data_IF_011052334722
#
_entry.id   IF_011052334722
#
_cell.length_a   1.000
_cell.length_b   1.000
_cell.length_c   1.000
_cell.angle_alpha   90.00
_cell.angle_beta   90.00
_cell.angle_gamma   90.00
#
_symmetry.space_group_name_H-M   'P 1'
#
loop_
_entity.id
_entity.type
_entity.pdbx_description
1 polymer ?
#
# COMPACT_ATOMS: atom_id res chain seq x y z
N UNK A 1 -12.71 3.11 9.75
CA UNK A 1 -12.28 2.40 8.21
C UNK A 1 -13.30 1.95 7.38
N UNK A 2 -13.07 1.85 6.05
CA UNK A 2 -13.96 1.36 5.00
C UNK A 2 -13.79 0.69 4.49
N UNK A 3 -14.09 -0.79 4.36
CA UNK A 3 -14.06 -1.81 3.02
C UNK A 3 -14.66 -1.21 2.21
N UNK A 4 -14.12 -1.25 0.34
CA UNK A 4 -14.72 -1.02 -0.69
C UNK A 4 -14.82 -2.36 -1.68
N UNK A 5 -14.32 -3.19 -1.31
CA UNK A 5 -13.83 -4.18 -2.01
C UNK A 5 -13.32 -4.95 -1.54
N UNK A 6 -14.02 -6.20 -1.65
CA UNK A 6 -12.98 -7.66 -1.23
C UNK A 6 -13.20 -8.42 -2.59
N UNK A 7 -11.97 -9.28 -2.26
CA UNK A 7 -11.35 -9.54 -3.42
C UNK A 7 -11.14 -11.24 -2.87
N UNK A 8 -12.06 -12.31 -2.40
CA UNK A 8 -11.94 -13.80 -2.02
C UNK A 8 -11.27 -15.13 -3.19
N UNK A 9 -10.94 -15.97 -2.67
CA UNK A 9 -10.84 -17.34 -3.88
C UNK A 9 -9.19 -17.27 -4.44
N UNK A 10 -8.49 -16.86 -3.94
CA UNK A 10 -7.41 -17.18 -4.63
C UNK A 10 -6.57 -17.88 -3.50
N UNK A 11 -5.48 -18.73 -4.27
CA UNK A 11 -4.68 -19.63 -3.20
C UNK A 11 -3.77 -18.88 -2.84
N UNK A 12 -2.95 -19.40 -1.44
CA UNK A 12 -2.10 -18.92 -0.24
C UNK A 12 -0.85 -18.51 -1.35
N UNK A 13 -0.67 -18.98 -2.23
CA UNK A 13 1.13 -18.61 -3.21
C UNK A 13 0.64 -18.01 -4.30
N UNK A 14 -0.56 -17.29 -4.43
CA UNK A 14 -0.50 -16.26 -5.93
C UNK A 14 -0.19 -15.03 -5.39
N UNK A 15 0.67 -14.46 -6.46
CA UNK A 15 1.28 -13.48 -6.18
C UNK A 15 0.47 -11.98 -6.60
N UNK A 16 0.59 -11.07 -5.73
CA UNK A 16 -0.08 -10.00 -5.43
C UNK A 16 -0.42 -9.08 -6.99
N UNK A 17 0.71 -9.17 -7.42
CA UNK A 17 1.07 -8.76 -8.83
C UNK A 17 -0.37 -9.56 -9.97
N UNK A 18 -0.41 -10.92 -9.84
CA UNK A 18 -2.13 -11.58 -10.64
C UNK A 18 -3.22 -11.22 -9.76
N UNK A 19 -3.51 -10.64 -8.68
CA UNK A 19 -4.35 -11.13 -7.85
C UNK A 19 -5.20 -9.37 -8.29
N UNK A 20 -4.02 -8.46 -8.09
CA UNK A 20 -4.12 -7.38 -8.89
C UNK A 20 -5.20 -7.13 -10.28
N UNK A 21 -4.35 -7.64 -11.01
CA UNK A 21 -4.88 -8.21 -12.26
C UNK A 21 -6.00 -8.24 -12.38
N UNK A 22 -6.51 -9.95 -11.87
CA UNK A 22 -7.72 -10.08 -11.90
C UNK A 22 -8.64 -9.13 -11.22
N UNK A 23 -8.43 -8.05 -10.16
CA UNK A 23 -9.32 -7.37 -8.99
C UNK A 23 -10.03 -6.20 -10.35
N UNK A 24 -8.96 -6.66 -11.10
CA UNK A 24 -9.18 -4.63 -12.62
C UNK A 24 -9.86 -5.20 -13.44
N UNK A 25 -9.67 -6.76 -13.52
CA UNK A 25 -10.77 -7.34 -14.89
C UNK A 25 -11.62 -7.89 -15.07
N UNK A 26 -12.18 -8.26 -13.52
CA UNK A 26 -13.68 -8.79 -13.25
C UNK A 26 -14.37 -8.01 -13.19
N UNK A 27 -15.99 -8.63 -13.71
CA UNK A 27 -17.18 -7.59 -13.95
C UNK A 27 -17.52 -7.07 -12.53
N UNK A 28 -18.00 -6.08 -11.89
CA UNK A 28 -18.05 -5.58 -11.27
C UNK A 28 -16.50 -4.70 -10.52
N UNK A 29 -15.82 -4.47 -11.24
CA UNK A 29 -14.27 -4.20 -11.33
C UNK A 29 -14.04 -3.37 -10.21
N UNK A 30 -13.20 -3.68 -9.41
CA UNK A 30 -12.19 -2.78 -8.48
C UNK A 30 -11.60 -1.40 -9.59
N UNK A 31 -12.44 -0.74 -8.98
CA UNK A 31 -11.73 0.88 -9.79
C UNK A 31 -11.21 1.86 -8.99
N UNK A 32 -10.35 2.65 -9.39
CA UNK A 32 -9.78 3.76 -8.63
C UNK A 32 -10.59 4.82 -9.35
N UNK A 33 -11.09 6.10 -8.58
CA UNK A 33 -11.62 7.38 -9.14
C UNK A 33 -10.68 7.59 -9.42
N UNK A 34 -10.83 8.47 -10.68
CA UNK A 34 -10.08 9.47 -11.56
C UNK A 34 -9.50 10.12 -10.70
N UNK A 35 -8.22 10.80 -10.98
CA UNK A 35 -7.41 11.14 -10.24
C UNK A 35 -7.04 11.09 -8.66
N UNK A 36 -6.89 9.75 -7.92
CA UNK A 36 -6.73 9.35 -7.21
C UNK A 36 -5.98 8.05 -7.38
N UNK A 37 -4.80 7.85 -5.94
CA UNK A 37 -4.38 7.05 -6.31
C UNK A 37 -4.05 5.90 -4.92
N UNK A 38 -4.80 4.73 -4.88
CA UNK A 38 -4.41 3.62 -3.56
C UNK A 38 -3.41 3.24 -3.21
N UNK A 39 -2.83 2.86 -2.20
CA UNK A 39 -1.57 3.06 -1.98
C UNK A 39 -1.27 1.53 -1.76
N UNK A 40 -0.32 0.58 -2.24
CA UNK A 40 0.38 -0.25 -2.67
C UNK A 40 1.95 -0.75 -1.84
N UNK A 41 1.47 -2.09 -1.42
CA UNK A 41 2.91 -3.01 -0.92
C UNK A 41 4.04 -2.73 -2.55
N UNK A 42 4.87 -3.08 -2.20
CA UNK A 42 6.05 -3.29 -3.17
C UNK A 42 5.99 -4.28 -3.68
N UNK A 43 5.65 -5.65 -3.44
CA UNK A 43 4.64 -6.84 -4.00
C UNK A 43 4.31 -6.44 -5.34
N UNK A 44 3.09 -5.67 -5.29
CA UNK A 44 2.72 -5.20 -6.36
C UNK A 44 3.57 -4.38 -7.76
N UNK A 45 2.84 -4.16 -9.01
CA UNK A 45 3.15 -3.29 -10.31
C UNK A 45 3.07 -1.64 -9.70
N UNK A 46 3.74 -1.16 -10.26
CA UNK A 46 3.46 0.58 -10.00
C UNK A 46 2.48 0.56 -11.60
N UNK A 47 1.07 1.37 -11.69
CA UNK A 47 0.41 0.97 -12.33
C UNK A 47 -0.40 2.49 -12.09
N UNK A 48 -0.89 2.95 -13.29
CA UNK A 48 -1.60 3.84 -13.00
C UNK A 48 -3.24 3.62 -12.08
N UNK A 49 -3.01 4.85 -11.06
CA UNK A 49 -4.14 4.38 -9.87
C UNK A 49 -3.69 3.48 -8.43
N UNK A 50 -2.40 3.21 -8.89
CA UNK A 50 -1.63 2.26 -7.83
C UNK A 50 -0.39 2.82 -7.65
N UNK A 51 0.14 3.73 -5.91
CA UNK A 51 1.14 4.11 -5.33
C UNK A 51 2.15 2.88 -5.03
N UNK A 52 3.12 2.79 -5.36
CA UNK A 52 4.13 1.67 -4.58
C UNK A 52 5.02 2.71 -4.35
N UNK A 53 6.05 2.26 -2.94
CA UNK A 53 7.11 3.30 -2.33
C UNK A 53 8.56 3.25 -3.74
N UNK A 54 9.21 4.56 -3.55
CA UNK A 54 10.10 4.22 -4.33
C UNK A 54 11.13 2.97 -3.91
N UNK A 55 11.70 2.31 -4.70
CA UNK A 55 12.65 0.74 -4.84
C UNK A 55 13.84 1.32 -4.44
N UNK A 56 14.25 0.92 -3.31
CA UNK A 56 16.15 1.28 -2.84
C UNK A 56 16.40 2.95 -2.41
N UNK A 57 15.20 3.26 -1.92
CA UNK A 57 15.18 4.24 -1.22
C UNK A 57 14.58 4.24 0.31
N UNK A 58 15.64 4.11 0.97
CA UNK A 58 15.33 3.93 2.50
C UNK A 58 14.97 5.14 2.95
N UNK A 59 13.86 5.22 4.09
CA UNK A 59 14.20 7.08 5.19
C UNK A 59 14.81 6.43 6.18
N UNK A 60 15.35 7.51 6.69
CA UNK A 60 15.82 7.12 7.89
C UNK A 60 15.38 8.14 9.01
N UNK A 61 14.14 7.50 9.75
CA UNK A 61 14.22 8.25 10.77
C UNK A 61 14.80 8.95 11.90
N UNK A 62 16.38 9.04 12.05
CA UNK A 62 17.07 9.27 12.93
C UNK A 62 17.28 10.88 12.38
N UNK A 63 17.42 11.07 10.81
CA UNK A 63 17.67 12.14 9.96
C UNK A 63 17.13 13.32 10.54
N UNK A 64 15.29 12.93 11.33
CA UNK A 64 14.46 14.09 11.44
C UNK A 64 14.66 14.63 12.42
N UNK A 65 15.17 14.64 13.20
CA UNK A 65 15.31 15.28 15.13
C UNK A 65 16.69 16.91 14.69
N UNK A 66 17.17 16.86 13.46
CA UNK A 66 17.96 18.20 13.37
C UNK A 66 17.36 18.98 13.02
N UNK A 67 17.52 20.72 13.54
CA UNK A 67 17.31 21.59 13.07
C UNK A 67 17.57 22.41 12.09
N UNK A 68 18.27 21.57 11.32
CA UNK A 68 19.14 21.72 10.12
C UNK A 68 19.03 21.28 8.61
N UNK A 69 17.99 20.39 8.65
CA UNK A 69 18.06 20.10 7.33
C UNK A 69 16.56 18.87 7.14
N UNK A 70 15.13 19.08 7.07
CA UNK A 70 14.43 18.27 6.96
C UNK A 70 14.59 17.10 5.30
N UNK A 71 14.37 16.48 5.39
CA UNK A 71 14.05 15.53 4.03
C UNK A 71 14.15 16.03 2.35
N UNK A 72 16.06 15.89 2.51
CA UNK A 72 16.03 17.11 1.13
C UNK A 72 15.98 16.43 -0.39
N UNK A 73 15.79 15.11 0.13
CA UNK A 73 15.29 13.76 -0.68
C UNK A 73 13.91 13.84 -1.04
N UNK A 74 13.07 14.27 -1.84
CA UNK A 74 11.95 14.17 -2.13
C UNK A 74 11.06 12.53 -2.43
N UNK A 75 11.77 11.90 -2.62
CA UNK A 75 11.57 10.32 -2.17
C UNK A 75 11.82 9.98 -1.22
N UNK A 76 12.66 10.29 -0.29
CA UNK A 76 12.32 9.50 1.04
C UNK A 76 11.39 10.25 2.01
N UNK A 77 11.10 11.11 1.41
CA UNK A 77 9.62 11.95 2.07
C UNK A 77 8.41 11.27 1.92
N UNK A 78 8.24 10.66 0.53
CA UNK A 78 7.04 9.73 -0.30
C UNK A 78 7.07 8.77 0.70
N UNK A 79 8.68 8.04 0.57
CA UNK A 79 8.25 6.59 1.22
C UNK A 79 8.25 6.94 2.31
N UNK A 80 8.58 7.74 3.55
CA UNK A 80 8.38 7.77 4.85
C UNK A 80 6.80 7.82 5.03
N UNK A 81 6.02 8.70 4.13
CA UNK A 81 5.00 9.14 4.34
C UNK A 81 3.96 7.99 3.74
N UNK A 82 4.43 7.18 2.67
CA UNK A 82 3.69 5.80 2.44
C UNK A 82 3.89 4.50 3.41
N UNK A 83 5.12 4.53 4.01
CA UNK A 83 5.23 3.57 5.18
C UNK A 83 4.24 4.54 6.48
N UNK A 84 3.98 5.17 6.82
CA UNK A 84 3.55 5.88 7.84
C UNK A 84 2.01 5.40 7.64
N UNK A 85 1.23 5.81 6.37
CA UNK A 85 -0.17 5.89 5.99
C UNK A 85 -0.55 3.39 6.04
N UNK A 86 0.77 2.91 5.39
CA UNK A 86 1.11 1.44 5.31
C UNK A 86 0.62 0.94 6.68
N UNK A 87 1.15 1.76 7.39
CA UNK A 87 1.39 1.01 9.00
C UNK A 87 0.17 1.29 9.47
N UNK A 88 -0.97 2.22 9.52
CA UNK A 88 -2.25 2.41 10.10
C UNK A 88 -3.15 1.35 9.45
N UNK A 89 -3.15 0.93 7.91
CA UNK A 89 -3.48 -0.17 6.65
C UNK A 89 -3.20 -1.54 7.69
N UNK A 90 -2.33 -1.60 7.89
CA UNK A 90 -1.59 -3.35 8.57
C UNK A 90 -1.98 -3.14 9.43
N UNK A 91 -1.71 -2.26 10.65
CA UNK A 91 -2.44 -2.25 12.12
C UNK A 91 -3.89 -3.03 12.36
N UNK A 92 -4.79 -1.89 11.11
CA UNK A 92 -6.19 -2.40 10.86
C UNK A 92 -6.62 -3.70 10.66
N UNK A 93 -5.82 -4.33 9.37
CA UNK A 93 -5.63 -5.57 8.75
C UNK A 93 -5.58 -6.88 10.21
N UNK A 94 -4.39 -6.02 10.98
CA UNK A 94 -4.11 -7.44 12.04
C UNK A 94 -5.23 -7.51 12.68
N UNK A 95 -6.00 -6.11 13.28
CA UNK A 95 -6.98 -6.43 14.23
C UNK A 95 -8.09 -6.97 13.89
N UNK A 96 -9.02 -7.35 12.34
CA UNK A 96 -9.28 -7.68 11.64
C UNK A 96 -9.30 -9.15 11.94
N UNK A 97 -8.01 -9.63 12.04
CA UNK A 97 -7.41 -11.26 11.50
C UNK A 97 -7.90 -11.33 12.73
N UNK A 98 -7.32 -11.09 14.01
CA UNK A 98 -7.60 -11.34 15.54
C UNK A 98 -8.63 -11.63 15.83
N UNK A 99 -9.84 -10.74 15.37
CA UNK A 99 -11.35 -10.80 15.77
C UNK A 99 -11.88 -11.67 14.97
N UNK A 100 -11.50 -11.93 13.87
CA UNK A 100 -12.53 -12.98 12.94
C UNK A 100 -12.04 -14.16 12.19
N UNK A 101 -10.95 -14.35 12.41
CA UNK A 101 -9.86 -15.42 11.74
C UNK A 101 -9.63 -15.23 10.47
N UNK A 102 -9.57 -13.98 9.90
CA UNK A 102 -9.59 -13.76 8.35
C UNK A 102 -7.60 -13.87 8.05
N UNK A 103 -7.24 -14.93 6.86
CA UNK A 103 -6.33 -15.86 6.68
C UNK A 103 -5.72 -16.81 7.89
#
# INVERSE_FOLDING_TARGET
MQIIYVLSSWEGSATDSLVLRDAIHRPHDFRVPSGNYNLCDNGYANAEGFLIPYRGVHYHLHEWDSEQGGLKIPRELTNLKHSAARNVIERAFELMNVRWGIL
#
